data_IF_186302748595
#
_entry.id   IF_186302748595
#
_cell.length_a   1.000
_cell.length_b   1.000
_cell.length_c   1.000
_cell.angle_alpha   90.00
_cell.angle_beta   90.00
_cell.angle_gamma   90.00
#
_symmetry.space_group_name_H-M   'P 1'
#
loop_
_entity.id
_entity.type
_entity.pdbx_description
1 polymer ?
#
# COMPACT_ATOMS: atom_id res chain seq x y z
N UNK A 1 -4.65 -3.68 9.09
CA UNK A 1 -3.98 -3.03 8.01
C UNK A 1 -3.85 -4.13 7.29
N UNK A 2 -4.13 -3.71 5.45
CA UNK A 2 -3.34 -4.56 4.47
C UNK A 2 -2.82 -3.91 3.85
N UNK A 3 -1.46 -4.44 3.21
CA UNK A 3 -0.61 -4.33 2.36
C UNK A 3 -0.88 -5.28 1.26
N UNK A 4 -1.02 -4.76 -0.28
CA UNK A 4 -1.22 -5.64 -0.99
C UNK A 4 0.09 -5.23 -2.41
N UNK A 5 0.63 -6.22 -2.60
CA UNK A 5 1.95 -5.74 -3.38
C UNK A 5 1.55 -5.46 -4.94
N UNK A 6 0.55 -5.19 -5.34
CA UNK A 6 0.40 -5.02 -6.57
C UNK A 6 -0.69 -6.24 -7.60
N UNK A 7 -0.75 -5.59 -8.71
CA UNK A 7 -1.44 -6.68 -9.99
C UNK A 7 -3.10 -6.50 -9.91
N UNK A 8 -3.40 -5.69 -9.93
CA UNK A 8 -5.15 -5.67 -9.41
C UNK A 8 -5.85 -6.57 -10.64
N UNK A 9 -6.38 -7.46 -10.59
CA UNK A 9 -6.88 -8.29 -11.09
C UNK A 9 -8.31 -8.70 -10.48
N UNK A 10 -9.09 -9.86 -11.95
CA UNK A 10 -10.48 -10.12 -11.29
C UNK A 10 -10.17 -11.14 -10.19
N UNK A 11 -8.90 -11.85 -10.50
CA UNK A 11 -8.88 -13.14 -9.22
C UNK A 11 -8.23 -12.20 -7.68
N UNK A 12 -7.71 -11.27 -7.98
CA UNK A 12 -7.43 -10.71 -6.43
C UNK A 12 -8.93 -10.36 -5.97
N UNK A 13 -9.98 -10.58 -6.10
CA UNK A 13 -11.23 -10.34 -4.70
C UNK A 13 -10.93 -10.90 -3.34
N UNK A 14 -10.54 -12.19 -3.78
CA UNK A 14 -10.36 -12.60 -1.61
C UNK A 14 -9.80 -12.21 -1.49
N UNK A 15 -8.14 -10.79 -1.77
CA UNK A 15 -7.52 -10.11 -1.03
C UNK A 15 -7.80 -8.97 -0.02
N UNK A 16 -9.12 -8.83 -0.59
CA UNK A 16 -10.17 -7.89 0.04
C UNK A 16 -10.91 -8.38 1.02
N UNK A 17 -11.34 -9.41 0.97
CA UNK A 17 -12.45 -9.90 1.75
C UNK A 17 -12.15 -10.17 3.12
N UNK A 18 -11.13 -10.23 3.75
CA UNK A 18 -10.87 -9.79 5.09
C UNK A 18 -10.75 -8.12 5.63
N UNK A 19 -10.35 -7.25 4.74
CA UNK A 19 -9.99 -5.86 4.81
C UNK A 19 -11.86 -5.59 4.88
N UNK A 20 -13.06 -6.00 4.21
CA UNK A 20 -14.32 -5.87 4.06
C UNK A 20 -15.01 -6.28 5.30
N UNK A 21 -14.49 -7.54 5.53
CA UNK A 21 -14.77 -8.01 7.13
C UNK A 21 -14.49 -7.27 7.94
N UNK A 22 -13.53 -6.51 8.47
CA UNK A 22 -13.39 -5.58 9.30
C UNK A 22 -14.12 -4.03 9.12
N UNK A 23 -14.16 -3.94 8.08
CA UNK A 23 -14.97 -2.75 7.59
C UNK A 23 -15.94 -2.80 8.26
N UNK A 24 -17.33 -4.06 7.70
CA UNK A 24 -18.08 -4.32 8.08
C UNK A 24 -18.43 -4.35 9.72
N UNK A 25 -17.47 -4.93 10.35
CA UNK A 25 -17.15 -5.28 11.97
C UNK A 25 -17.30 -3.96 12.64
N UNK A 26 -16.80 -2.76 12.24
CA UNK A 26 -16.72 -1.43 12.31
C UNK A 26 -17.73 -0.73 12.14
N UNK A 27 -18.39 -1.25 10.63
CA UNK A 27 -20.00 -0.31 10.65
C UNK A 27 -20.92 -0.81 11.55
N UNK A 28 -20.86 -2.26 11.49
CA UNK A 28 -21.75 -2.59 12.63
C UNK A 28 -21.53 -2.32 14.75
N UNK A 29 -20.44 -2.25 15.05
CA UNK A 29 -19.93 -1.30 16.18
C UNK A 29 -20.26 0.09 16.19
N UNK A 30 -20.16 0.78 15.12
CA UNK A 30 -20.88 1.96 15.01
C UNK A 30 -22.17 1.87 14.77
N UNK A 31 -23.04 1.26 14.65
CA UNK A 31 -24.69 1.16 14.81
C UNK A 31 -25.10 2.14 13.09
N UNK A 32 -24.48 1.57 12.16
CA UNK A 32 -24.16 1.63 10.81
C UNK A 32 -25.58 0.87 10.14
N UNK A 33 -26.83 1.22 9.73
CA UNK A 33 -27.76 0.18 9.47
C UNK A 33 -27.30 -0.35 7.45
N UNK A 34 -26.71 0.90 6.79
CA UNK A 34 -26.25 1.02 5.79
C UNK A 34 -25.07 -0.37 5.73
N UNK A 35 -24.20 -0.70 4.57
CA UNK A 35 -23.52 -1.42 4.24
C UNK A 35 -21.90 -0.06 4.63
N UNK A 36 -20.86 -1.00 4.80
CA UNK A 36 -19.95 -0.37 5.35
C UNK A 36 -19.41 0.99 4.35
N UNK A 37 -18.95 2.03 4.88
CA UNK A 37 -18.71 3.03 3.76
C UNK A 37 -17.39 2.94 3.68
N UNK A 38 -16.58 2.75 2.19
CA UNK A 38 -15.36 2.22 2.06
C UNK A 38 -14.52 3.70 1.25
N UNK A 39 -13.52 4.49 1.71
CA UNK A 39 -13.09 5.40 1.06
C UNK A 39 -11.96 4.92 -0.19
N UNK A 40 -12.48 5.06 -1.50
CA UNK A 40 -11.49 4.83 -2.31
C UNK A 40 -10.44 5.78 -2.78
N UNK A 41 -9.33 5.88 -2.16
CA UNK A 41 -8.24 6.91 -2.32
C UNK A 41 -7.36 6.71 -3.75
N UNK A 42 -7.83 7.63 -5.14
CA UNK A 42 -6.67 7.19 -6.76
C UNK A 42 -6.08 8.66 -6.71
N UNK A 43 -4.84 8.62 -6.72
CA UNK A 43 -4.12 9.46 -7.67
C UNK A 43 -4.09 9.24 -9.19
N UNK A 44 -4.25 10.14 -9.96
CA UNK A 44 -4.46 9.78 -11.65
C UNK A 44 -4.26 10.64 -12.23
N UNK A 45 -4.30 10.21 -13.70
CA UNK A 45 -3.49 10.97 -14.72
C UNK A 45 -4.51 11.47 -16.08
N UNK A 46 -6.34 11.40 -15.48
CA UNK A 46 -6.74 11.78 -16.41
C UNK A 46 -8.33 10.40 -16.02
N UNK A 47 -7.91 9.35 -15.90
CA UNK A 47 -8.82 8.09 -15.79
C UNK A 47 -9.26 7.46 -14.53
N UNK A 48 -9.20 8.55 -12.96
CA UNK A 48 -9.56 8.72 -11.77
C UNK A 48 -10.98 7.80 -11.80
N UNK A 49 -12.22 8.19 -13.03
CA UNK A 49 -13.30 7.60 -12.51
C UNK A 49 -13.65 6.24 -13.45
N UNK A 50 -12.40 5.89 -13.85
CA UNK A 50 -12.28 4.32 -14.44
C UNK A 50 -11.47 3.64 -13.96
N UNK A 51 -10.75 4.07 -13.10
CA UNK A 51 -9.81 2.98 -12.18
C UNK A 51 -10.71 2.94 -10.46
N UNK A 52 -11.37 4.33 -10.34
CA UNK A 52 -12.19 3.62 -9.20
C UNK A 52 -13.39 2.83 -9.32
N UNK A 53 -13.73 2.69 -10.63
CA UNK A 53 -15.06 1.72 -10.96
C UNK A 53 -14.49 0.15 -10.53
N UNK A 54 -13.45 0.41 -11.04
CA UNK A 54 -12.35 -1.29 -11.28
C UNK A 54 -12.40 -1.79 -9.47
N UNK A 55 -11.42 -0.42 -8.74
CA UNK A 55 -11.66 -0.86 -7.76
C UNK A 55 -12.98 -1.18 -6.80
N UNK A 56 -14.30 -0.22 -6.95
CA UNK A 56 -15.38 -0.57 -6.59
C UNK A 56 -16.29 -1.77 -6.77
N UNK A 57 -15.87 -2.54 -8.54
CA UNK A 57 -16.34 -3.76 -8.50
C UNK A 57 -15.60 -4.72 -7.49
N UNK A 58 -14.37 -4.67 -7.82
CA UNK A 58 -13.56 -5.41 -7.05
C UNK A 58 -14.07 -5.35 -5.48
N UNK A 59 -14.49 -4.32 -4.86
CA UNK A 59 -14.68 -4.49 -3.21
C UNK A 59 -16.39 -4.82 -3.68
N UNK A 60 -17.00 -4.44 -3.84
CA UNK A 60 -18.27 -4.89 -4.24
C UNK A 60 -18.54 -6.78 -4.46
N UNK A 61 -17.72 -7.09 -5.24
CA UNK A 61 -17.60 -8.60 -5.39
C UNK A 61 -17.00 -9.24 -4.06
N UNK A 62 -16.05 -8.50 -3.25
CA UNK A 62 -15.82 -9.33 -2.20
C UNK A 62 -16.88 -9.55 -0.93
N UNK A 63 -17.37 -8.44 -1.01
CA UNK A 63 -18.54 -8.30 0.19
C UNK A 63 -19.17 -7.04 -0.28
N UNK A 64 -20.21 -7.14 0.52
CA UNK A 64 -21.57 -5.99 0.67
C UNK A 64 -21.12 -4.12 1.18
N UNK A 65 -20.48 -3.28 0.44
CA UNK A 65 -19.98 -2.07 0.85
C UNK A 65 -20.49 -1.04 -0.12
N UNK A 66 -20.18 0.17 0.40
CA UNK A 66 -20.28 1.38 -0.52
C UNK A 66 -19.26 2.09 -0.56
N UNK A 67 -18.39 1.77 -1.46
CA UNK A 67 -17.06 2.10 -1.99
C UNK A 67 -17.51 3.68 -2.94
N UNK A 68 -17.08 4.92 -2.32
CA UNK A 68 -16.92 6.02 -3.21
C UNK A 68 -15.69 6.63 -3.09
N UNK A 69 -15.57 7.20 -4.42
CA UNK A 69 -14.73 7.96 -4.59
C UNK A 69 -14.04 9.27 -4.28
N UNK A 70 -12.59 9.04 -3.81
CA UNK A 70 -11.88 10.10 -3.39
C UNK A 70 -10.77 10.58 -4.12
N UNK A 71 -10.85 11.38 -5.19
CA UNK A 71 -10.09 11.54 -6.24
C UNK A 71 -9.31 12.75 -5.80
N UNK A 72 -7.68 12.58 -6.62
CA UNK A 72 -7.08 14.12 -6.73
C UNK A 72 -6.05 13.88 -8.41
N UNK A 73 -6.22 14.68 -9.37
CA UNK A 73 -5.46 14.47 -10.13
C UNK A 73 -3.89 14.78 -9.84
N UNK A 74 -2.83 13.80 -10.54
CA UNK A 74 -1.60 13.91 -10.15
C UNK A 74 -0.93 15.57 -10.22
N UNK A 75 -0.24 15.70 -9.16
CA UNK A 75 0.16 17.26 -8.82
C UNK A 75 -1.23 17.35 -8.12
N UNK A 76 -1.69 16.83 -7.76
CA UNK A 76 -3.40 17.72 -6.52
C UNK A 76 -2.81 17.15 -4.90
N UNK A 77 -3.97 17.36 -4.13
CA UNK A 77 -4.05 17.26 -2.77
C UNK A 77 -5.17 16.12 -2.43
N UNK A 78 -5.15 15.72 -1.44
CA UNK A 78 -6.40 15.03 -0.68
C UNK A 78 -6.29 15.84 0.36
N UNK A 79 -7.55 16.46 1.29
CA UNK A 79 -8.29 17.36 2.37
C UNK A 79 -9.05 16.09 3.57
N UNK A 80 -8.79 16.72 4.67
CA UNK A 80 -9.24 15.96 5.51
C UNK A 80 -10.86 15.66 5.26
N UNK A 81 -11.68 16.62 5.14
CA UNK A 81 -12.68 16.24 4.43
C UNK A 81 -13.50 15.24 3.96
N UNK A 82 -13.06 15.00 2.87
CA UNK A 82 -12.93 13.65 2.33
C UNK A 82 -12.72 12.58 2.50
N UNK A 83 -11.95 12.22 4.38
CA UNK A 83 -12.00 11.01 4.49
C UNK A 83 -12.62 10.87 5.88
N UNK A 84 -13.72 11.51 5.78
CA UNK A 84 -14.83 12.06 7.38
C UNK A 84 -16.08 10.74 6.66
N UNK A 85 -16.27 10.30 8.49
CA UNK A 85 -17.44 9.08 7.89
C UNK A 85 -17.03 7.96 7.23
N UNK A 86 -15.97 7.21 7.59
CA UNK A 86 -15.40 5.97 6.75
C UNK A 86 -15.61 4.87 7.75
N UNK A 87 -16.13 3.67 7.09
CA UNK A 87 -15.52 2.52 8.09
C UNK A 87 -13.97 1.85 7.42
N UNK A 88 -14.06 2.10 6.53
CA UNK A 88 -12.44 1.19 5.86
C UNK A 88 -11.90 2.62 4.59
N UNK A 89 -10.19 2.23 4.52
CA UNK A 89 -9.95 2.92 3.93
C UNK A 89 -9.34 2.31 2.56
N UNK A 90 -9.58 2.69 1.13
CA UNK A 90 -8.26 1.44 0.55
C UNK A 90 -7.45 2.98 -0.13
N UNK A 91 -6.16 2.96 -0.36
CA UNK A 91 -5.30 3.71 -1.16
C UNK A 91 -4.92 3.12 -2.39
N UNK A 92 -5.08 3.36 -3.30
CA UNK A 92 -4.66 2.67 -4.88
C UNK A 92 -3.54 2.61 -5.12
N UNK A 93 -3.65 2.01 -6.21
CA UNK A 93 -1.97 1.76 -6.85
C UNK A 93 -1.54 2.88 -7.96
N UNK A 94 -0.43 3.28 -8.64
CA UNK A 94 -0.08 4.54 -9.36
C UNK A 94 1.40 4.83 -9.24
N UNK A 95 1.45 6.02 -9.55
CA UNK A 95 3.10 6.64 -9.38
C UNK A 95 3.27 6.94 -8.51
N UNK A 96 4.17 5.92 -7.61
CA UNK A 96 4.44 6.19 -5.75
C UNK A 96 5.00 7.55 -4.94
N UNK A 97 5.36 8.66 -5.94
CA UNK A 97 5.67 9.79 -5.49
C UNK A 97 4.50 10.55 -5.37
N UNK A 98 3.41 10.26 -6.58
CA UNK A 98 2.52 11.14 -7.17
C UNK A 98 1.69 10.87 -6.15
N UNK A 99 1.36 9.86 -5.60
CA UNK A 99 0.81 9.68 -4.17
C UNK A 99 0.89 10.08 -3.18
N UNK A 100 2.40 9.90 -2.61
CA UNK A 100 3.09 10.39 -1.26
C UNK A 100 2.99 11.66 -1.60
N UNK A 101 3.16 12.59 -2.53
CA UNK A 101 2.42 13.67 -2.09
C UNK A 101 1.36 14.20 -2.17
N UNK A 102 0.06 13.49 -3.28
CA UNK A 102 -1.26 14.13 -2.85
C UNK A 102 -1.92 14.00 -1.47
N UNK A 103 -1.21 12.60 -0.54
CA UNK A 103 -1.47 11.91 0.99
C UNK A 103 -0.62 13.05 2.07
N UNK A 104 -0.18 13.48 1.51
CA UNK A 104 0.71 14.15 2.42
C UNK A 104 0.01 15.22 3.68
N UNK A 105 -0.93 15.97 3.16
CA UNK A 105 -1.56 16.76 3.74
C UNK A 105 -3.04 16.24 4.73
N UNK A 106 -2.79 14.67 4.69
CA UNK A 106 -4.26 13.93 5.05
C UNK A 106 -3.35 12.56 6.04
N UNK A 107 -2.23 12.94 6.02
CA UNK A 107 -1.53 11.72 6.98
C UNK A 107 -1.53 11.43 8.34
N UNK A 108 -1.88 12.25 8.73
CA UNK A 108 -2.37 12.29 10.53
C UNK A 108 -3.72 12.33 10.97
N UNK A 109 -4.51 12.19 9.29
CA UNK A 109 -5.97 11.72 9.61
C UNK A 109 -5.90 10.29 9.67
N UNK A 110 -5.05 9.95 8.56
CA UNK A 110 -5.28 8.75 7.98
C UNK A 110 -4.48 7.21 9.08
N UNK A 111 -3.20 8.32 9.90
CA UNK A 111 -3.03 7.75 11.33
C UNK A 111 -4.24 7.51 12.54
N UNK A 112 -4.76 8.80 12.93
CA UNK A 112 -5.92 8.97 13.94
C UNK A 112 -7.28 8.07 12.92
N UNK A 113 -7.43 7.65 12.07
CA UNK A 113 -8.48 6.90 11.93
C UNK A 113 -8.18 5.38 11.92
N UNK A 114 -6.84 5.22 11.36
CA UNK A 114 -6.22 3.86 12.17
C UNK A 114 -5.93 3.54 13.07
N UNK A 115 -5.73 4.24 13.73
CA UNK A 115 -4.97 4.16 15.48
C UNK A 115 -6.96 4.01 16.42
N UNK A 116 -8.02 3.89 15.39
CA UNK A 116 -9.04 4.37 15.98
C UNK A 116 -9.76 2.86 15.55
N UNK A 117 -9.48 2.14 14.94
CA UNK A 117 -9.61 0.52 14.06
C UNK A 117 -10.39 1.19 12.81
N UNK A 118 -10.40 2.13 12.09
CA UNK A 118 -10.53 2.09 10.63
C UNK A 118 -9.43 1.13 9.81
N UNK A 119 -9.72 -0.45 9.21
CA UNK A 119 -8.95 -0.68 8.16
C UNK A 119 -8.37 -0.31 6.99
N UNK A 120 -7.28 -0.34 6.94
CA UNK A 120 -6.53 0.22 5.99
C UNK A 120 -6.28 -0.82 4.94
N UNK A 121 -6.25 -0.53 3.70
CA UNK A 121 -5.74 -1.98 2.87
C UNK A 121 -5.09 -0.59 1.83
N UNK A 122 -3.57 -0.99 1.48
CA UNK A 122 -2.66 0.15 0.60
C UNK A 122 -2.64 -0.79 -0.20
N UNK A 123 -3.02 -0.63 -2.31
CA UNK A 123 -2.57 -1.48 -2.80
C UNK A 123 -1.56 -0.71 -3.95
N UNK A 124 0.03 -1.78 -3.79
CA UNK A 124 0.95 -0.83 -4.54
C UNK A 124 1.58 0.33 -4.28
N UNK A 125 1.48 1.33 -4.54
CA UNK A 125 1.60 2.88 -4.39
C UNK A 125 1.11 3.05 -2.97
N UNK A 126 -0.01 2.61 -2.56
CA UNK A 126 -0.68 3.00 -1.55
C UNK A 126 0.04 2.05 -0.25
N UNK A 127 0.36 0.96 -0.62
CA UNK A 127 1.69 0.09 0.26
C UNK A 127 2.78 0.37 0.92
N UNK A 128 3.27 1.04 -0.64
CA UNK A 128 4.99 1.55 -0.10
C UNK A 128 4.88 2.39 0.47
N UNK A 129 3.68 3.76 0.38
CA UNK A 129 3.43 5.07 1.29
C UNK A 129 3.33 4.34 2.54
N UNK A 130 2.41 3.56 3.21
CA UNK A 130 1.90 3.39 4.31
C UNK A 130 3.14 3.08 5.46
N UNK A 131 4.33 3.20 4.72
CA UNK A 131 5.34 3.33 5.84
C UNK A 131 6.00 4.54 6.35
N UNK A 132 6.38 4.59 7.66
CA UNK A 132 7.20 5.53 8.04
C UNK A 132 8.16 6.28 7.44
N UNK A 133 9.00 5.48 6.41
CA UNK A 133 9.91 5.35 5.94
C UNK A 133 9.54 5.03 4.41
N UNK A 134 9.17 5.50 3.24
CA UNK A 134 8.92 5.39 2.32
C UNK A 134 9.76 5.17 1.32
N UNK A 135 9.78 3.96 0.20
CA UNK A 135 10.86 4.04 -0.73
C UNK A 135 9.93 4.23 -1.93
N UNK A 136 10.09 5.69 -2.60
CA UNK A 136 9.02 6.11 -3.34
C UNK A 136 9.59 5.85 -4.62
N UNK A 137 10.47 5.17 -5.12
CA UNK A 137 10.94 5.01 -6.42
C UNK A 137 12.69 5.01 -6.89
N UNK A 138 13.05 5.27 -7.75
CA UNK A 138 14.45 5.08 -8.40
C UNK A 138 14.90 3.70 -8.42
N UNK A 139 15.87 3.79 -9.54
CA UNK A 139 16.72 2.35 -10.45
C UNK A 139 17.71 2.02 -9.76
N UNK A 140 18.62 3.51 -9.53
CA UNK A 140 19.98 3.34 -9.04
C UNK A 140 20.78 4.09 -7.58
N UNK A 141 21.38 3.52 -7.28
CA UNK A 141 21.85 4.03 -6.01
C UNK A 141 23.34 4.40 -6.43
N UNK A 142 23.67 5.60 -6.69
CA UNK A 142 24.90 6.49 -7.45
C UNK A 142 25.11 6.08 -8.86
N UNK A 143 25.95 5.25 -8.99
CA UNK A 143 26.63 4.60 -10.61
C UNK A 143 25.59 3.14 -11.05
N UNK A 144 25.31 2.44 -9.65
CA UNK A 144 25.16 1.37 -9.64
C UNK A 144 23.63 1.13 -9.41
N UNK A 145 22.67 0.22 -10.92
CA UNK A 145 21.70 -0.19 -11.09
C UNK A 145 21.36 -1.43 -10.49
N UNK A 146 20.30 -0.84 -9.51
CA UNK A 146 19.90 -1.67 -8.54
C UNK A 146 18.14 -2.89 -8.91
N UNK A 147 17.78 -1.84 -9.69
CA UNK A 147 16.47 -2.76 -10.35
C UNK A 147 16.72 -2.37 -11.77
N UNK A 148 15.72 -2.66 -12.69
CA UNK A 148 15.84 -2.58 -13.89
C UNK A 148 14.72 -0.33 -13.78
N UNK A 149 15.12 -0.40 -15.14
CA UNK A 149 14.41 1.53 -15.02
C UNK A 149 13.33 1.40 -15.32
N UNK A 150 12.46 0.43 -15.77
CA UNK A 150 11.05 0.42 -15.80
C UNK A 150 10.27 0.38 -14.44
N UNK A 151 10.93 0.16 -13.56
CA UNK A 151 10.59 0.10 -11.88
C UNK A 151 10.91 1.39 -11.28
N UNK A 152 11.45 2.01 -11.98
CA UNK A 152 11.95 3.77 -11.71
C UNK A 152 10.97 4.79 -10.79
N UNK A 153 9.39 4.36 -11.16
CA UNK A 153 8.27 5.39 -10.75
C UNK A 153 8.95 6.97 -10.78
N UNK A 154 9.38 7.24 -12.33
CA UNK A 154 10.39 8.51 -12.72
C UNK A 154 11.51 9.13 -12.14
N UNK A 155 12.01 8.48 -11.12
CA UNK A 155 13.31 8.67 -10.22
C UNK A 155 14.04 7.85 -11.55
N UNK A 156 15.51 8.13 -11.00
CA UNK A 156 16.71 7.97 -11.21
C UNK A 156 17.26 7.19 -10.08
N UNK A 157 17.33 8.48 -8.58
CA UNK A 157 17.90 8.05 -7.07
C UNK A 157 16.98 6.87 -6.98
N UNK A 158 17.06 6.14 -6.26
CA UNK A 158 16.13 5.36 -5.06
C UNK A 158 15.90 6.48 -3.91
N UNK A 159 14.92 6.92 -3.93
CA UNK A 159 14.33 7.78 -3.34
C UNK A 159 13.50 7.37 -2.08
N UNK A 160 13.94 8.18 -0.84
CA UNK A 160 13.21 7.77 0.26
C UNK A 160 12.37 8.82 1.14
N UNK A 161 12.14 8.71 1.30
CA UNK A 161 10.60 10.19 2.06
C UNK A 161 9.83 9.87 2.80
N UNK A 162 8.90 10.61 3.73
CA UNK A 162 8.54 10.24 4.76
C UNK A 162 7.16 10.04 3.77
N UNK A 163 6.38 8.84 4.54
CA UNK A 163 5.48 8.20 4.48
C UNK A 163 4.10 8.98 5.28
N UNK A 164 3.09 7.58 5.40
CA UNK A 164 2.04 7.94 6.37
C UNK A 164 2.54 7.95 7.85
N UNK A 165 3.18 6.68 7.88
CA UNK A 165 3.45 5.90 9.49
C UNK A 165 2.57 4.99 9.54
N UNK A 166 2.03 4.36 8.77
CA UNK A 166 1.13 3.40 9.58
C UNK A 166 2.53 1.38 10.01
N UNK A 167 3.29 1.39 9.44
CA UNK A 167 4.48 0.89 9.81
C UNK A 167 5.47 1.27 10.16
N UNK A 168 6.59 0.42 10.90
CA UNK A 168 8.05 0.89 10.89
C UNK A 168 8.84 0.81 10.11
N UNK A 169 8.64 -0.38 9.12
CA UNK A 169 9.26 -0.60 8.11
C UNK A 169 8.88 -0.17 6.95
N UNK A 170 10.08 -0.47 5.92
CA UNK A 170 9.92 -0.02 4.65
C UNK A 170 9.48 -1.09 3.69
N UNK A 171 7.97 -0.46 2.63
CA UNK A 171 7.57 -1.84 2.47
C UNK A 171 7.73 -1.03 0.38
N UNK A 172 8.37 -2.07 0.04
CA UNK A 172 8.31 -2.57 -1.75
C UNK A 172 7.49 -3.36 -2.51
N UNK A 173 7.08 -3.31 -3.44
CA UNK A 173 5.86 -3.91 -3.92
C UNK A 173 5.96 -3.97 -5.55
N UNK A 174 5.29 -5.53 -6.26
CA UNK A 174 6.04 -5.84 -6.78
C UNK A 174 7.15 -6.72 -6.95
N UNK A 175 7.19 -7.68 -6.03
CA UNK A 175 8.94 -7.85 -5.58
C UNK A 175 9.49 -8.62 -6.39
N UNK A 176 9.10 -9.99 -7.42
CA UNK A 176 9.10 -10.37 -8.07
C UNK A 176 8.68 -10.15 -9.16
N UNK A 177 7.75 -9.35 -10.02
CA UNK A 177 7.32 -8.99 -10.90
C UNK A 177 8.29 -8.30 -11.42
N UNK A 178 8.43 -7.06 -11.25
CA UNK A 178 9.55 -5.89 -11.27
C UNK A 178 10.99 -6.34 -10.72
N UNK A 179 11.28 -6.82 -9.88
CA UNK A 179 12.50 -7.34 -9.44
C UNK A 179 13.03 -6.23 -7.75
N UNK A 180 12.07 -5.47 -7.90
CA UNK A 180 11.99 -4.48 -6.81
C UNK A 180 12.33 -5.21 -4.94
N UNK A 181 12.60 -6.24 -5.11
CA UNK A 181 13.39 -6.67 -3.89
C UNK A 181 14.88 -6.29 -4.00
N UNK A 182 15.37 -6.22 -4.93
CA UNK A 182 16.66 -6.09 -5.12
C UNK A 182 17.41 -4.75 -4.59
N UNK A 183 16.19 -3.63 -5.25
CA UNK A 183 15.93 -2.06 -5.08
C UNK A 183 15.62 -2.48 -3.14
N UNK A 184 15.01 -3.24 -2.55
CA UNK A 184 14.94 -2.98 -1.01
C UNK A 184 16.34 -2.89 -0.49
N UNK A 185 16.97 -4.74 -0.98
CA UNK A 185 17.94 -5.20 -0.61
C UNK A 185 19.01 -3.77 -0.60
N UNK A 186 19.31 -3.13 -2.05
CA UNK A 186 20.51 -2.39 -1.59
C UNK A 186 20.19 -1.25 -1.20
N UNK A 187 18.55 -0.72 -0.74
CA UNK A 187 18.97 0.21 0.09
C UNK A 187 19.05 0.32 1.55
N UNK A 188 18.90 -0.94 1.97
CA UNK A 188 19.42 -1.53 3.46
C UNK A 188 20.41 -1.44 3.50
N UNK A 189 21.03 -1.82 2.20
CA UNK A 189 22.81 -2.02 2.37
C UNK A 189 23.31 -0.36 2.29
N UNK A 190 22.90 0.03 1.65
CA UNK A 190 23.25 1.66 1.46
C UNK A 190 23.25 2.03 2.47
N UNK A 191 22.05 1.82 3.72
CA UNK A 191 21.56 2.45 5.15
C UNK A 191 20.22 3.62 4.95
N UNK A 192 19.74 3.38 3.38
CA UNK A 192 18.75 4.25 2.96
C UNK A 192 17.51 3.76 3.96
N UNK A 193 17.54 2.47 4.69
CA UNK A 193 16.33 2.14 5.32
C UNK A 193 16.84 0.89 6.23
N UNK A 194 16.66 0.59 7.50
CA UNK A 194 16.90 -0.18 8.61
C UNK A 194 16.59 -1.71 7.63
N UNK A 195 15.70 -1.72 6.98
CA UNK A 195 15.10 -2.87 6.22
C UNK A 195 13.05 -2.73 6.13
N UNK A 196 13.11 -4.02 5.30
CA UNK A 196 11.95 -3.65 5.41
C UNK A 196 10.83 -5.46 4.98
N UNK A 197 9.78 -4.82 4.07
CA UNK A 197 9.11 -6.19 3.32
C UNK A 197 9.46 -5.78 1.65
N UNK A 198 9.17 -7.06 1.04
CA UNK A 198 8.57 -6.46 -0.36
C UNK A 198 7.82 -7.47 -0.69
N UNK A 199 6.74 -6.93 -1.38
CA UNK A 199 5.27 -7.65 -1.44
C UNK A 199 5.47 -8.17 -2.80
N UNK A 200 4.98 -9.46 -3.28
CA UNK A 200 4.69 -9.88 -4.57
C UNK A 200 3.11 -9.31 -4.70
N UNK A 201 3.39 -9.04 -6.75
CA UNK A 201 1.53 -9.06 -6.86
C UNK A 201 0.87 -10.20 -6.77
N UNK A 202 -0.78 -10.20 -6.20
CA UNK A 202 -1.40 -10.69 -5.85
C UNK A 202 -1.51 -11.28 -4.65
N UNK A 203 -0.33 -10.35 -3.96
CA UNK A 203 0.08 -11.17 -2.69
C UNK A 203 -0.67 -9.82 -1.69
N UNK A 204 -0.91 -10.07 -0.39
CA UNK A 204 -1.38 -9.20 0.75
C UNK A 204 -0.78 -9.93 1.83
N UNK A 205 0.04 -8.56 2.35
CA UNK A 205 0.65 -9.09 3.95
C UNK A 205 -0.32 -8.20 5.03
N UNK A 206 -0.96 -9.09 5.46
CA UNK A 206 -1.85 -8.21 6.76
C UNK A 206 -1.21 -8.22 8.31
N UNK A 207 -1.19 -7.15 8.65
CA UNK A 207 -1.01 -6.81 9.82
C UNK A 207 -1.67 -6.02 10.95
N UNK A 208 -1.97 -7.06 12.45
CA UNK A 208 -2.72 -6.58 13.37
C UNK A 208 -2.12 -7.30 14.46
N UNK A 209 -3.31 -7.01 14.98
CA UNK A 209 -2.51 -7.84 16.61
C UNK A 209 -2.54 -9.23 16.81
N UNK A 210 -0.86 -9.59 16.71
CA UNK A 210 -0.76 -10.94 16.36
C UNK A 210 0.27 -11.38 15.23
N UNK A 211 0.26 -12.88 14.50
CA UNK A 211 1.31 -12.75 13.77
C UNK A 211 0.82 -12.31 12.54
N UNK A 212 2.11 -12.14 11.92
CA UNK A 212 1.99 -11.54 10.58
C UNK A 212 1.12 -12.78 9.27
N UNK A 213 0.65 -12.19 8.48
CA UNK A 213 -0.27 -13.64 8.08
C UNK A 213 -0.09 -12.85 6.00
N UNK A 214 0.26 -14.21 5.70
CA UNK A 214 0.83 -13.60 4.03
C UNK A 214 -0.54 -14.39 2.99
N UNK A 215 -1.48 -14.02 2.38
CA UNK A 215 -2.78 -14.31 1.69
C UNK A 215 -2.52 -14.01 0.41
N UNK A 216 -2.89 -14.91 -0.70
CA UNK A 216 -2.89 -14.69 -1.80
C UNK A 216 -2.06 -15.88 -2.79
N UNK A 217 -1.41 -15.37 -3.54
CA UNK A 217 -0.47 -16.20 -4.87
C UNK A 217 1.01 -16.27 -4.85
N UNK A 218 1.67 -15.42 -3.99
CA UNK A 218 3.12 -14.87 -4.09
C UNK A 218 3.40 -15.22 -2.69
N UNK A 219 4.38 -14.19 -2.42
CA UNK A 219 5.91 -14.44 -1.60
C UNK A 219 5.43 -12.83 -0.70
N UNK A 220 5.69 -12.94 0.34
CA UNK A 220 6.90 -11.28 1.55
C UNK A 220 7.91 -12.28 1.61
N UNK A 221 8.88 -10.96 0.84
CA UNK A 221 10.27 -11.07 1.69
C UNK A 221 10.63 -10.09 2.57
N UNK A 222 11.35 -10.47 3.40
CA UNK A 222 12.00 -9.37 4.88
C UNK A 222 13.25 -9.53 4.66
N UNK A 223 13.49 -7.82 4.26
CA UNK A 223 15.18 -7.89 4.03
C UNK A 223 15.47 -7.19 5.83
N UNK A 224 16.54 -7.94 6.23
CA UNK A 224 16.79 -6.96 8.16
C UNK A 224 18.25 -6.49 7.72
N UNK A 225 18.75 -5.52 7.73
CA UNK A 225 19.90 -5.26 7.50
C UNK A 225 20.67 -5.32 9.09
N UNK A 226 22.05 -5.98 8.84
CA UNK A 226 22.44 -6.45 10.47
C UNK A 226 24.57 -5.47 9.69
N UNK A 227 25.29 -5.58 11.06
CA UNK A 227 26.44 -5.11 10.51
C UNK A 227 27.56 -5.54 9.87
N UNK A 228 27.16 -7.13 9.16
CA UNK A 228 27.62 -7.88 8.51
C UNK A 228 27.44 -8.07 6.80
N UNK A 229 25.98 -7.44 6.64
CA UNK A 229 25.23 -7.21 5.21
C UNK A 229 24.27 -7.21 5.65
N UNK A 230 23.24 -8.07 4.75
CA UNK A 230 21.81 -8.16 4.49
C UNK A 230 21.07 -9.86 4.76
N UNK A 231 20.10 -9.48 5.50
CA UNK A 231 19.51 -11.20 5.55
C UNK A 231 18.11 -10.76 4.62
N UNK A 232 17.81 -12.19 4.07
CA UNK A 232 16.36 -12.06 3.18
C UNK A 232 15.69 -13.39 3.41
N UNK A 233 14.67 -13.09 4.16
CA UNK A 233 14.10 -14.55 4.33
C UNK A 233 12.42 -14.27 3.65
N UNK A 234 11.54 -15.54 2.91
CA UNK A 234 10.40 -15.17 2.83
C UNK A 234 9.26 -16.05 3.28
N UNK A 235 7.94 -15.42 3.45
CA UNK A 235 7.08 -16.07 3.62
C UNK A 235 6.10 -16.17 2.56
N UNK A 236 5.57 -17.75 2.26
CA UNK A 236 4.57 -17.70 0.95
C UNK A 236 3.47 -17.44 1.48
N UNK A 237 2.24 -17.46 0.49
CA UNK A 237 1.37 -17.56 1.25
C UNK A 237 0.43 -18.85 1.34
N UNK A 238 -0.51 -18.82 1.86
CA UNK A 238 -0.96 -19.69 2.63
C UNK A 238 -2.56 -19.93 2.19
#
# INVERSE_FOLDING_TARGET
MHLVGGGLSDDDTPLLARFLSEATTRATAAARLEPARVAVVLVHDGLGAEEFDRYAAALRSAGACEPFAVLAPEGGSFAVAQLQDVDGIVVGGGLTPAYRQALEPVFGEIRRQVTAGVPYAGFSAGAAVAAETAIVGGWRIGDVEVVQESASEDLDEVTVEQGIGLIDVAVDVHAAQWGTLTRLIAATEAGLVEGGVAIDEGTVLIVGEGQLVVEGRGSVWSVIGSETGVTVSSAGAS
#
